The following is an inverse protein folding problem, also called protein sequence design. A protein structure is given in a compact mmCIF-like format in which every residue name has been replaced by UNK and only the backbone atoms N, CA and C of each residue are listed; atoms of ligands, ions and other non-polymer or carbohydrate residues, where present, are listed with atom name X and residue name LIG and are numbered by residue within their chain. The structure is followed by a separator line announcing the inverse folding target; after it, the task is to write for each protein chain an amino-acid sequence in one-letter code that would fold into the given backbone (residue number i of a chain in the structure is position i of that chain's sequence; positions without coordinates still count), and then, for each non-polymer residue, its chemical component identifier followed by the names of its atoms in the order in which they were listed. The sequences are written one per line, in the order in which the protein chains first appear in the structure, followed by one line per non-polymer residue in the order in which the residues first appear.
data_IF_573980826555
#
_entry.id   IF_573980826555
#
_cell.length_a   1.000
_cell.length_b   1.000
_cell.length_c   1.000
_cell.angle_alpha   90.00
_cell.angle_beta   90.00
_cell.angle_gamma   90.00
#
_symmetry.space_group_name_H-M   'P 1'
#
loop_
_entity.id
_entity.type
_entity.pdbx_description
1 polymer ?
#
# COMPACT_ATOMS: atom_id res chain seq x y z
N UNK A 1 -8.93 -49.24 -20.25
CA UNK A 1 -7.73 -48.04 -20.42
C UNK A 1 -8.64 -46.97 -20.35
N UNK A 2 -9.51 -46.57 -20.91
CA UNK A 2 -10.38 -44.89 -20.45
C UNK A 2 -10.45 -44.59 -18.54
N UNK A 3 -11.24 -45.85 -17.95
CA UNK A 3 -11.44 -45.25 -16.47
C UNK A 3 -9.90 -45.20 -15.56
N UNK A 4 -9.28 -45.26 -15.97
CA UNK A 4 -8.12 -45.30 -15.29
C UNK A 4 -7.10 -43.81 -15.60
N UNK A 5 -6.93 -43.86 -16.93
CA UNK A 5 -6.62 -42.11 -17.31
C UNK A 5 -7.93 -41.32 -16.72
N UNK A 6 -8.83 -41.10 -16.48
CA UNK A 6 -10.03 -40.32 -16.28
C UNK A 6 -9.90 -40.15 -14.84
N UNK A 7 -8.88 -41.05 -13.98
CA UNK A 7 -9.14 -41.34 -11.86
C UNK A 7 -7.68 -40.71 -12.16
N UNK A 8 -7.22 -40.97 -13.26
CA UNK A 8 -5.12 -40.70 -13.18
C UNK A 8 -5.56 -38.49 -13.08
N UNK A 9 -6.24 -37.80 -14.05
CA UNK A 9 -6.52 -36.67 -14.68
C UNK A 9 -7.63 -36.08 -13.42
N UNK A 10 -8.04 -36.40 -12.61
CA UNK A 10 -9.05 -36.28 -11.48
C UNK A 10 -8.21 -36.06 -10.59
N UNK A 11 -6.77 -36.95 -9.98
CA UNK A 11 -6.25 -36.84 -8.81
C UNK A 11 -4.95 -35.73 -9.51
N UNK A 12 -4.86 -35.33 -10.59
CA UNK A 12 -4.09 -33.84 -10.98
C UNK A 12 -4.51 -32.79 -10.71
N UNK A 13 -6.15 -33.01 -10.93
CA UNK A 13 -6.83 -31.39 -10.89
C UNK A 13 -6.87 -31.28 -9.44
N UNK A 14 -7.17 -32.19 -8.63
CA UNK A 14 -6.94 -32.27 -7.10
C UNK A 14 -5.70 -31.91 -6.84
N UNK A 15 -4.68 -32.17 -6.87
CA UNK A 15 -3.30 -32.18 -6.27
C UNK A 15 -2.97 -30.50 -6.89
N UNK A 16 -3.05 -30.36 -8.10
CA UNK A 16 -3.43 -28.79 -8.55
C UNK A 16 -4.37 -27.92 -7.86
N UNK A 17 -5.32 -28.48 -7.89
CA UNK A 17 -6.53 -27.56 -6.78
C UNK A 17 -6.28 -27.09 -5.23
N UNK A 18 -5.93 -28.05 -5.00
CA UNK A 18 -5.06 -28.58 -3.58
C UNK A 18 -3.34 -27.19 -3.21
N UNK A 19 -2.69 -27.58 -4.40
CA UNK A 19 -1.12 -26.82 -4.54
C UNK A 19 -1.99 -24.94 -4.40
N UNK A 20 -3.24 -24.95 -5.01
CA UNK A 20 -3.61 -23.24 -5.45
C UNK A 20 -4.29 -22.78 -4.19
N UNK A 21 -5.16 -23.80 -4.04
CA UNK A 21 -5.84 -23.31 -2.56
C UNK A 21 -5.27 -23.11 -1.35
N UNK A 22 -4.01 -23.77 -1.08
CA UNK A 22 -3.09 -23.41 -0.39
C UNK A 22 -2.08 -21.87 -0.48
N UNK A 23 -2.51 -21.38 -1.19
CA UNK A 23 -2.16 -19.59 -1.72
C UNK A 23 -2.89 -18.93 -1.57
N UNK A 24 -4.14 -19.55 -1.46
CA UNK A 24 -5.04 -18.25 -0.86
C UNK A 24 -4.61 -17.74 1.07
N UNK A 25 -3.40 -16.69 0.61
CA UNK A 25 -2.42 -16.48 1.55
C UNK A 25 -3.44 -16.33 2.90
N UNK A 26 -2.88 -16.66 4.21
CA UNK A 26 -3.30 -15.84 5.42
C UNK A 26 -3.67 -14.92 5.57
N UNK A 27 -4.43 -13.31 6.20
CA UNK A 27 -4.17 -12.28 6.60
C UNK A 27 -3.49 -12.71 7.93
N UNK A 28 -2.64 -11.55 7.68
CA UNK A 28 -1.51 -12.28 8.83
C UNK A 28 -0.82 -10.49 9.77
N UNK A 29 -2.03 -9.13 8.65
CA UNK A 29 -2.01 -8.00 9.22
C UNK A 29 -2.48 -8.00 11.18
N UNK A 30 -1.79 -7.39 11.58
CA UNK A 30 -2.19 -6.82 12.88
C UNK A 30 -3.15 -5.09 13.09
N UNK A 31 -4.45 -5.69 13.42
CA UNK A 31 -5.55 -4.35 13.43
C UNK A 31 -4.62 -3.28 14.32
N UNK A 32 -4.15 -4.15 15.59
CA UNK A 32 -3.70 -3.18 16.67
C UNK A 32 -2.42 -3.60 16.88
N UNK A 33 -1.32 -2.49 17.28
CA UNK A 33 -0.30 -2.46 18.02
C UNK A 33 0.09 -1.78 19.35
N UNK A 34 0.22 -2.61 20.11
CA UNK A 34 0.22 -2.53 21.51
C UNK A 34 1.71 -1.23 21.97
N UNK A 35 2.86 -1.59 20.91
CA UNK A 35 3.96 -0.82 21.40
C UNK A 35 4.11 0.21 20.02
N UNK A 36 2.94 0.92 19.88
CA UNK A 36 2.68 2.10 19.06
C UNK A 36 1.75 2.83 19.99
N UNK A 37 2.52 4.16 20.20
CA UNK A 37 1.71 5.07 21.20
C UNK A 37 1.14 6.17 20.26
N UNK A 38 1.14 6.13 19.08
CA UNK A 38 -0.46 7.07 18.37
C UNK A 38 -1.66 6.30 18.53
N UNK A 39 -2.67 7.08 18.37
CA UNK A 39 -4.10 6.06 17.86
C UNK A 39 -4.00 4.95 17.29
N UNK A 40 -3.29 5.08 15.85
CA UNK A 40 -2.86 3.90 15.31
C UNK A 40 -4.29 3.63 14.22
N UNK A 41 -5.11 2.78 13.62
CA UNK A 41 -5.90 1.83 12.72
C UNK A 41 -7.19 2.33 13.29
N UNK A 42 -8.28 3.36 12.92
CA UNK A 42 -9.53 3.66 13.14
C UNK A 42 -10.73 3.02 12.16
N UNK A 43 -11.66 2.17 12.32
CA UNK A 43 -12.70 1.89 11.25
C UNK A 43 -13.55 2.61 10.97
N UNK A 44 -14.00 3.17 9.91
CA UNK A 44 -15.07 4.14 9.54
C UNK A 44 -16.08 2.71 8.61
N UNK A 45 -17.01 3.78 9.04
CA UNK A 45 -18.47 2.86 8.33
C UNK A 45 -18.23 3.16 6.86
N UNK A 46 -18.34 2.51 5.85
CA UNK A 46 -18.37 2.21 4.39
C UNK A 46 -19.02 3.84 3.46
N UNK A 47 -17.11 4.63 3.62
CA UNK A 47 -16.88 5.89 3.12
C UNK A 47 -16.73 5.73 1.47
N UNK A 48 -16.40 6.82 0.65
CA UNK A 48 -16.21 7.08 -0.63
C UNK A 48 -14.71 6.27 -0.42
N UNK A 49 -15.24 5.06 -1.08
CA UNK A 49 -13.76 4.61 -1.54
C UNK A 49 -12.55 4.05 -0.55
N UNK A 50 -13.13 4.24 0.78
CA UNK A 50 -12.36 3.80 2.05
C UNK A 50 -12.97 3.49 3.44
N UNK A 51 -12.04 3.02 4.35
CA UNK A 51 -12.90 2.02 5.21
C UNK A 51 -12.58 1.97 6.83
N UNK A 52 -11.26 2.71 6.79
CA UNK A 52 -9.86 3.15 7.85
C UNK A 52 -9.53 4.50 7.59
N UNK A 53 -9.08 4.90 8.64
CA UNK A 53 -8.05 5.77 8.77
C UNK A 53 -6.79 5.18 9.48
N UNK A 54 -5.88 6.20 9.78
CA UNK A 54 -5.16 5.78 10.31
C UNK A 54 -4.11 7.29 10.92
N UNK A 55 -4.37 7.64 12.10
CA UNK A 55 -3.71 8.67 13.13
C UNK A 55 -2.35 8.24 13.66
N UNK A 56 -1.41 9.28 13.85
CA UNK A 56 -0.12 9.01 14.37
C UNK A 56 -0.16 9.74 15.54
N UNK A 57 1.19 9.23 16.30
CA UNK A 57 0.95 10.10 17.36
C UNK A 57 0.97 11.53 17.66
N UNK A 58 0.86 12.22 18.99
CA UNK A 58 0.53 13.79 19.08
C UNK A 58 1.71 14.49 18.48
N UNK A 59 2.87 14.22 18.53
CA UNK A 59 3.25 14.97 17.98
C UNK A 59 4.02 14.87 16.44
N UNK A 60 3.43 16.32 16.00
CA UNK A 60 3.15 15.92 14.47
C UNK A 60 2.22 15.24 14.00
N UNK A 61 1.00 15.76 14.67
CA UNK A 61 -0.37 14.41 14.55
C UNK A 61 -0.47 14.42 13.27
N UNK A 62 -1.06 13.41 12.88
CA UNK A 62 -1.30 13.41 11.15
C UNK A 62 -2.43 12.25 11.19
N UNK A 63 -3.97 12.12 10.88
CA UNK A 63 -4.60 11.69 9.75
C UNK A 63 -4.90 11.26 8.65
N UNK A 64 -4.34 10.05 8.15
CA UNK A 64 -4.63 9.48 7.01
C UNK A 64 -5.97 8.99 6.65
N UNK A 65 -6.70 9.65 5.58
CA UNK A 65 -7.48 8.99 5.07
C UNK A 65 -7.13 7.70 3.86
N UNK A 66 -7.39 6.28 4.33
CA UNK A 66 -6.64 5.24 3.61
C UNK A 66 -7.40 4.68 2.26
N UNK A 67 -7.66 5.68 1.78
CA UNK A 67 -7.80 5.19 0.29
C UNK A 67 -8.05 3.99 -0.32
N UNK A 68 -8.66 3.35 -0.96
CA UNK A 68 -8.48 2.71 -2.12
C UNK A 68 -8.84 2.46 -3.32
N UNK A 69 -8.12 1.83 -4.14
CA UNK A 69 -7.54 2.03 -5.60
C UNK A 69 -8.88 1.09 -6.09
N UNK A 70 -9.23 -0.11 -5.32
CA UNK A 70 -9.98 -1.03 -6.00
C UNK A 70 -11.78 -1.24 -5.40
N UNK A 71 -12.08 -2.69 -5.51
CA UNK A 71 -13.33 -2.99 -4.65
C UNK A 71 -14.58 -1.74 -4.90
N UNK A 72 -15.42 -1.97 -4.05
CA UNK A 72 -16.47 -1.12 -4.19
C UNK A 72 -16.47 0.73 -4.22
N UNK A 73 -15.18 1.25 -4.72
CA UNK A 73 -14.61 2.66 -4.71
C UNK A 73 -15.23 3.11 -5.67
N UNK A 74 -15.96 4.41 -5.83
CA UNK A 74 -16.33 4.79 -6.44
C UNK A 74 -15.82 4.98 -8.10
N UNK A 75 -14.38 4.95 -8.01
CA UNK A 75 -12.98 5.47 -8.86
C UNK A 75 -13.08 3.79 -9.45
N UNK A 76 -13.31 2.81 -8.79
CA UNK A 76 -12.07 2.22 -9.40
C UNK A 76 -12.73 1.64 -10.89
N UNK A 77 -13.45 1.38 -11.88
CA UNK A 77 -13.55 0.99 -12.88
C UNK A 77 -13.45 2.24 -13.64
N UNK A 78 -13.13 3.70 -13.18
CA UNK A 78 -12.82 4.87 -14.30
C UNK A 78 -11.66 4.76 -14.96
N UNK A 79 -11.55 4.70 -15.92
CA UNK A 79 -10.10 4.46 -17.33
C UNK A 79 -8.81 5.35 -16.53
N UNK A 80 -7.68 4.94 -16.52
CA UNK A 80 -6.57 5.42 -16.20
C UNK A 80 -5.43 4.40 -16.84
N UNK A 81 -4.29 4.97 -17.39
CA UNK A 81 -3.18 4.56 -18.05
C UNK A 81 -3.51 3.28 -18.73
N UNK A 82 -4.68 3.08 -19.94
CA UNK A 82 -4.53 1.94 -20.32
C UNK A 82 -5.74 1.38 -19.64
N UNK A 83 -5.91 1.11 -18.58
CA UNK A 83 -6.71 0.15 -17.70
C UNK A 83 -7.73 0.98 -17.00
N UNK A 84 -7.93 0.63 -16.02
CA UNK A 84 -8.83 1.16 -14.69
C UNK A 84 -8.47 1.44 -13.83
N UNK A 85 -8.71 2.39 -13.05
CA UNK A 85 -7.96 2.66 -11.42
C UNK A 85 -8.05 1.86 -10.54
N UNK A 86 -8.84 0.32 -10.48
CA UNK A 86 -8.55 -0.60 -9.78
C UNK A 86 -6.96 -1.28 -10.33
N UNK A 87 -6.84 -1.00 -11.77
CA UNK A 87 -5.55 -2.25 -11.97
C UNK A 87 -4.31 -0.85 -12.17
N UNK A 88 -4.52 0.45 -12.30
CA UNK A 88 -3.26 1.20 -12.27
C UNK A 88 -3.08 2.54 -11.54
N UNK A 89 -4.14 2.62 -10.71
CA UNK A 89 -4.81 3.82 -10.03
C UNK A 89 -3.56 3.75 -8.38
N UNK A 90 -2.63 2.72 -8.21
CA UNK A 90 -1.45 3.01 -7.14
C UNK A 90 -1.32 4.00 -6.63
N UNK A 91 -0.34 4.43 -7.62
CA UNK A 91 0.14 5.63 -7.65
C UNK A 91 0.04 6.97 -7.19
N UNK A 92 -1.49 7.24 -7.62
CA UNK A 92 -2.31 8.25 -7.34
C UNK A 92 -3.06 8.38 -6.62
N UNK A 93 -3.43 6.68 -5.71
CA UNK A 93 -4.29 6.28 -4.72
C UNK A 93 -3.36 6.62 -3.63
N UNK A 94 -1.93 5.93 -3.64
CA UNK A 94 -0.82 6.43 -2.53
C UNK A 94 -0.89 7.71 -2.27
N UNK A 95 -0.86 8.76 -3.39
CA UNK A 95 -0.61 9.89 -3.14
C UNK A 95 -2.02 10.86 -2.76
N UNK A 96 -2.95 10.43 -2.97
CA UNK A 96 -4.08 10.55 -1.84
C UNK A 96 -4.10 10.81 -0.42
N UNK A 97 -3.84 8.98 -0.40
CA UNK A 97 -3.49 9.27 1.03
C UNK A 97 -2.21 10.38 1.73
N UNK A 98 -1.17 10.29 1.10
CA UNK A 98 -0.12 11.38 1.78
C UNK A 98 -0.90 12.62 2.24
N UNK A 99 -1.95 13.02 0.75
CA UNK A 99 -2.14 14.37 0.67
C UNK A 99 -2.81 14.44 1.87
N UNK A 100 -4.18 13.19 2.41
CA UNK A 100 -4.79 13.69 3.43
C UNK A 100 -4.34 13.80 4.54
N UNK A 101 -3.00 13.23 5.04
CA UNK A 101 -2.54 13.20 6.18
C UNK A 101 -2.03 14.81 6.02
N UNK A 102 -1.88 15.52 5.16
CA UNK A 102 -1.11 16.91 5.13
C UNK A 102 -2.35 17.58 5.23
N UNK A 103 -3.56 17.75 5.19
CA UNK A 103 -5.42 18.32 4.97
C UNK A 103 -5.19 18.52 3.91
N UNK A 104 -4.80 18.06 2.77
CA UNK A 104 -5.04 18.23 1.10
C UNK A 104 -6.55 17.78 0.46
N UNK A 105 -7.27 18.04 0.77
CA UNK A 105 -8.38 17.68 0.28
C UNK A 105 -8.02 17.08 -1.28
N UNK A 106 -7.94 16.01 -1.87
CA UNK A 106 -7.74 14.94 -3.20
C UNK A 106 -8.39 13.65 -2.57
N UNK A 107 -9.13 13.32 -3.53
CA UNK A 107 -9.39 12.14 -3.69
C UNK A 107 -9.12 11.50 -4.50
N UNK A 108 -8.53 9.96 -4.91
CA UNK A 108 -8.39 9.23 -5.95
C UNK A 108 -8.87 9.68 -7.41
N UNK A 109 -10.38 9.77 -7.28
CA UNK A 109 -11.12 10.60 -8.38
C UNK A 109 -10.27 11.74 -9.11
N UNK A 110 -10.14 12.62 -8.06
CA UNK A 110 -9.54 13.98 -7.90
C UNK A 110 -7.89 14.15 -9.06
N UNK A 111 -6.98 13.10 -7.92
CA UNK A 111 -6.28 13.08 -8.91
C UNK A 111 -6.02 12.15 -10.13
N UNK A 112 -7.02 11.58 -10.49
CA UNK A 112 -7.07 10.70 -11.46
C UNK A 112 -7.68 11.51 -12.91
N UNK A 113 -8.48 12.86 -12.21
CA UNK A 113 -9.25 13.93 -12.91
C UNK A 113 -7.92 14.79 -13.64
N UNK A 114 -7.31 15.11 -12.63
CA UNK A 114 -6.07 16.40 -13.08
C UNK A 114 -5.22 15.48 -13.62
N UNK A 115 -4.61 14.39 -13.79
CA UNK A 115 -3.83 13.75 -14.58
C UNK A 115 -3.92 12.87 -15.86
N UNK A 116 -5.29 12.59 -16.02
CA UNK A 116 -5.97 12.28 -16.96
C UNK A 116 -5.11 12.07 -18.25
N UNK A 117 -4.51 11.59 -19.30
CA UNK A 117 -4.89 9.55 -18.77
C UNK A 117 -3.97 8.82 -17.88
N UNK A 118 -2.91 10.14 -17.45
CA UNK A 118 -1.98 8.94 -16.46
C UNK A 118 -0.77 10.45 -16.06
N UNK A 119 -0.40 9.75 -14.83
CA UNK A 119 0.33 10.74 -13.96
C UNK A 119 1.96 10.01 -14.23
N UNK A 120 2.43 10.31 -14.83
CA UNK A 120 4.14 9.58 -15.13
C UNK A 120 4.40 9.81 -13.47
N UNK A 121 4.85 7.94 -13.24
CA UNK A 121 5.18 7.92 -11.57
C UNK A 121 6.66 8.53 -11.50
N UNK A 122 7.40 8.54 -12.35
CA UNK A 122 8.69 9.72 -11.93
C UNK A 122 8.52 10.75 -11.72
N UNK A 123 7.67 11.23 -11.81
CA UNK A 123 7.31 13.25 -11.16
C UNK A 123 6.68 13.15 -10.03
N UNK A 124 5.85 11.60 -9.64
CA UNK A 124 5.54 11.99 -8.18
C UNK A 124 6.34 12.53 -7.27
N UNK A 125 7.71 12.67 -7.42
CA UNK A 125 8.04 13.18 -5.95
C UNK A 125 8.13 15.17 -6.55
N UNK A 126 8.26 15.23 -7.49
CA UNK A 126 8.09 16.09 -8.17
C UNK A 126 6.52 17.27 -8.15
N UNK A 127 5.80 16.28 -8.31
CA UNK A 127 4.45 16.71 -7.73
C UNK A 127 4.01 16.70 -6.46
N UNK A 128 4.48 16.29 -5.89
CA UNK A 128 4.64 16.11 -4.22
C UNK A 128 5.01 17.89 -3.83
N UNK A 129 6.07 18.07 -4.55
CA UNK A 129 6.97 19.05 -3.90
C UNK A 129 6.58 20.37 -4.26
N UNK A 130 6.48 20.86 -5.90
CA UNK A 130 6.20 21.80 -6.70
C UNK A 130 4.43 21.98 -6.44
N UNK A 131 3.80 20.94 -6.67
CA UNK A 131 2.25 21.56 -7.00
C UNK A 131 1.48 21.33 -5.31
N UNK A 132 2.10 20.15 -4.66
CA UNK A 132 1.30 20.03 -2.95
C UNK A 132 2.22 20.77 -2.22
N UNK A 133 3.52 21.18 -2.29
CA UNK A 133 4.37 21.83 -1.22
C UNK A 133 4.28 20.84 -0.10
N UNK A 134 4.88 19.83 -0.51
CA UNK A 134 5.14 18.00 0.15
C UNK A 134 6.22 18.08 -0.23
N UNK A 135 7.14 18.68 1.08
CA UNK A 135 9.03 18.81 0.30
C UNK A 135 9.40 16.91 1.08
N UNK A 136 10.17 16.69 0.27
CA UNK A 136 10.44 15.12 -0.04
C UNK A 136 12.05 14.62 -0.55
N UNK A 137 12.13 13.57 -0.64
CA UNK A 137 13.38 13.26 -1.53
C UNK A 137 13.07 12.71 -2.76
N UNK A 138 13.51 12.81 -4.21
CA UNK A 138 13.61 12.14 -4.79
C UNK A 138 13.02 10.16 -4.55
N UNK A 139 13.29 9.76 -5.33
CA UNK A 139 13.08 8.24 -5.25
C UNK A 139 14.61 7.47 -4.68
N UNK A 140 14.87 6.92 -3.49
CA UNK A 140 15.87 6.46 -3.48
C UNK A 140 15.73 4.95 -3.99
N UNK A 141 16.91 4.29 -4.54
CA UNK A 141 16.80 2.83 -5.58
C UNK A 141 17.93 2.46 -4.69
N UNK A 142 18.58 2.07 -3.56
CA UNK A 142 19.17 1.20 -3.26
C UNK A 142 18.97 0.60 -1.92
N UNK A 143 19.77 -0.37 -1.24
CA UNK A 143 18.89 -1.30 0.09
C UNK A 143 19.32 -0.38 1.15
N UNK A 144 20.59 0.44 1.32
CA UNK A 144 20.75 0.96 2.33
C UNK A 144 19.62 2.10 2.62
N UNK A 145 18.33 3.05 2.22
CA UNK A 145 17.75 3.27 2.01
C UNK A 145 16.70 2.40 2.07
N UNK A 146 16.10 0.70 2.01
CA UNK A 146 15.20 0.14 2.32
C UNK A 146 15.37 -0.57 3.84
N UNK A 147 16.49 -0.68 4.54
CA UNK A 147 16.68 -1.30 5.44
C UNK A 147 15.99 -1.02 6.76
N UNK A 148 15.53 -2.07 7.44
CA UNK A 148 14.55 -1.72 8.52
C UNK A 148 14.63 -0.32 9.23
N UNK A 149 16.38 -0.53 9.82
CA UNK A 149 16.40 0.63 10.54
C UNK A 149 16.37 2.04 9.74
N UNK A 150 16.42 2.40 8.53
CA UNK A 150 16.30 3.19 7.96
C UNK A 150 14.43 3.57 7.64
N UNK A 151 14.18 3.10 7.45
CA UNK A 151 12.44 3.37 7.08
C UNK A 151 11.83 3.48 8.66
N UNK A 152 12.25 2.65 9.73
CA UNK A 152 12.04 2.74 10.90
C UNK A 152 12.30 4.28 11.95
N UNK A 153 13.57 4.59 11.72
CA UNK A 153 14.35 6.08 12.39
C UNK A 153 12.90 7.43 11.41
N UNK A 154 12.99 7.12 10.00
CA UNK A 154 12.06 8.11 9.42
C UNK A 154 10.78 7.66 9.65
N UNK A 155 9.85 6.66 9.88
CA UNK A 155 8.74 6.86 10.23
C UNK A 155 8.24 7.09 11.82
N UNK A 156 9.52 7.17 12.98
CA UNK A 156 8.78 7.52 14.00
C UNK A 156 9.19 8.85 14.09
N UNK A 157 9.21 9.45 13.45
CA UNK A 157 9.20 11.02 12.72
C UNK A 157 8.15 11.76 12.66
N UNK A 158 6.96 10.56 12.69
CA UNK A 158 6.07 10.75 11.91
C UNK A 158 5.62 11.19 10.74
N UNK A 159 6.74 11.06 9.56
CA UNK A 159 6.81 11.29 8.17
C UNK A 159 6.49 10.15 7.32
N UNK A 160 5.69 9.97 6.17
CA UNK A 160 5.83 8.78 5.80
C UNK A 160 6.18 8.75 5.14
N UNK A 161 6.06 7.50 4.19
CA UNK A 161 7.60 6.84 3.32
C UNK A 161 6.24 6.46 1.96
N UNK A 162 6.56 6.30 0.83
CA UNK A 162 5.55 6.52 -0.42
C UNK A 162 6.93 4.89 -0.77
N UNK A 163 6.39 4.07 -1.29
CA UNK A 163 7.20 2.38 -1.48
C UNK A 163 6.62 2.53 -2.73
N UNK A 164 7.60 1.69 -4.05
CA UNK A 164 7.08 0.73 -4.79
C UNK A 164 7.75 -0.83 -4.53
N UNK A 165 6.65 -1.74 -4.74
CA UNK A 165 7.34 -2.53 -4.23
C UNK A 165 7.23 -3.89 -6.06
N UNK A 166 7.77 -4.69 -5.90
CA UNK A 166 8.30 -5.63 -7.02
C UNK A 166 7.31 -7.04 -6.76
N UNK A 167 7.12 -7.93 -7.11
CA UNK A 167 6.45 -9.22 -7.12
C UNK A 167 8.37 -10.24 -6.82
N UNK A 168 9.67 -9.70 -6.80
CA UNK A 168 10.77 -10.22 -6.74
C UNK A 168 11.56 -9.59 -5.35
N UNK A 169 12.03 -10.60 -4.67
CA UNK A 169 12.86 -11.87 -5.07
C UNK A 169 11.95 -13.15 -5.45
N UNK A 170 11.01 -13.07 -5.07
CA UNK A 170 10.00 -14.02 -4.54
C UNK A 170 8.34 -13.48 -4.65
N UNK A 171 7.64 -14.72 -5.03
CA UNK A 171 5.99 -14.09 -4.97
C UNK A 171 5.56 -13.42 -3.42
N UNK A 172 5.28 -12.75 -3.19
CA UNK A 172 4.54 -11.95 -2.37
C UNK A 172 3.15 -11.65 -2.69
N UNK A 173 2.49 -11.20 -1.18
CA UNK A 173 1.24 -10.62 -0.90
C UNK A 173 0.89 -9.78 -2.01
N UNK A 174 2.09 -8.33 -2.63
CA UNK A 174 1.18 -7.38 -2.26
C UNK A 174 1.19 -6.97 -4.22
N UNK A 175 2.12 -7.53 -4.94
CA UNK A 175 2.06 -7.40 -6.19
C UNK A 175 2.48 -8.66 -7.02
N UNK A 176 1.70 -8.74 -8.03
CA UNK A 176 1.98 -9.79 -8.95
C UNK A 176 3.35 -8.93 -10.14
N UNK A 177 3.30 -7.53 -10.13
CA UNK A 177 4.07 -6.87 -11.10
C UNK A 177 4.72 -5.87 -9.94
N UNK A 178 4.25 -4.65 -10.16
CA UNK A 178 4.67 -3.37 -9.06
C UNK A 178 3.85 -3.23 -8.57
N UNK A 179 3.90 -2.85 -7.13
CA UNK A 179 2.56 -1.54 -6.80
C UNK A 179 3.15 -0.67 -5.68
N UNK A 180 2.60 0.47 -5.64
CA UNK A 180 2.31 1.54 -4.66
C UNK A 180 1.60 1.68 -3.65
N UNK A 181 2.56 1.85 -2.08
CA UNK A 181 1.73 1.93 -1.34
C UNK A 181 2.70 3.19 0.01
N UNK A 182 1.49 3.26 0.70
CA UNK A 182 2.21 3.95 1.99
C UNK A 182 2.72 3.40 3.36
N UNK A 183 4.18 4.17 3.79
CA UNK A 183 4.58 3.30 4.81
C UNK A 183 3.82 4.57 6.11
N UNK A 184 3.11 4.49 6.84
CA UNK A 184 2.50 5.54 7.78
C UNK A 184 2.99 5.62 9.09
N UNK A 185 3.68 4.84 9.89
CA UNK A 185 4.23 4.28 10.94
C UNK A 185 4.59 3.08 11.31
N UNK A 186 6.18 3.58 12.29
CA UNK A 186 6.98 2.18 12.90
C UNK A 186 6.79 2.06 14.09
N UNK A 187 6.48 1.39 14.73
CA UNK A 187 7.03 0.74 16.47
C UNK A 187 8.44 0.55 16.73
N UNK A 188 9.02 0.51 17.62
CA UNK A 188 10.43 0.54 18.16
C UNK A 188 10.95 -0.64 18.56
N UNK A 189 9.87 -1.74 18.09
CA UNK A 189 10.21 -3.40 17.91
C UNK A 189 10.69 -3.47 16.14
N UNK A 190 9.47 -4.27 15.60
CA UNK A 190 9.70 -4.86 14.07
C UNK A 190 8.73 -4.70 13.68
N UNK A 191 7.67 -3.45 13.74
CA UNK A 191 6.57 -3.32 13.70
C UNK A 191 6.44 -2.33 12.71
N UNK A 192 5.50 -2.68 11.10
CA UNK A 192 5.35 -1.18 10.01
C UNK A 192 4.02 -1.07 9.96
N UNK A 193 3.33 -0.19 9.89
CA UNK A 193 1.96 0.09 9.36
C UNK A 193 2.10 0.37 7.76
N UNK A 194 1.25 -0.70 7.38
CA UNK A 194 1.43 -0.50 5.65
C UNK A 194 -0.01 0.29 5.39
N UNK A 195 -0.56 1.41 4.64
CA UNK A 195 -1.53 1.51 3.99
C UNK A 195 -1.37 1.19 2.39
N UNK A 196 -2.00 0.13 2.18
CA UNK A 196 -2.41 -0.09 1.08
C UNK A 196 -3.48 -0.03 0.01
N UNK A 197 -3.33 0.97 -1.51
CA UNK A 197 -4.51 1.20 -1.83
C UNK A 197 -5.27 0.04 -2.56
N UNK A 198 -4.44 -0.92 -2.37
CA UNK A 198 -4.97 -2.45 -3.09
C UNK A 198 -5.45 -3.31 -2.39
N UNK A 199 -5.78 -3.26 -0.91
CA UNK A 199 -6.25 -4.11 -0.27
C UNK A 199 -7.63 -4.05 0.19
N UNK A 200 -8.69 -5.22 0.39
CA UNK A 200 -9.66 -5.05 0.91
C UNK A 200 -9.47 -4.80 2.57
N UNK A 201 -10.83 -5.24 3.42
CA UNK A 201 -11.34 -5.17 4.98
C UNK A 201 -10.64 -5.72 5.27
N UNK A 202 -10.37 -7.13 5.32
CA UNK A 202 -9.57 -8.19 6.13
C UNK A 202 -9.46 -9.30 5.13
N UNK A 203 -8.07 -9.02 4.33
CA UNK A 203 -7.89 -10.10 2.91
C UNK A 203 -6.06 -9.80 3.22
N UNK A 204 -5.55 -11.13 2.54
CA UNK A 204 -4.45 -10.58 2.49
C UNK A 204 -3.29 -9.41 2.29
N UNK A 205 -4.36 -8.46 1.87
CA UNK A 205 -3.32 -7.36 1.11
C UNK A 205 -3.71 -5.98 2.01
N UNK A 206 -4.49 -6.26 3.02
CA UNK A 206 -5.23 -5.00 3.91
C UNK A 206 -4.15 -4.39 4.85
N UNK A 207 -4.69 -2.98 4.68
CA UNK A 207 -3.77 -2.13 5.48
C UNK A 207 -3.86 -2.23 6.82
N UNK A 208 -2.69 -2.47 7.81
CA UNK A 208 -2.25 -2.62 8.94
C UNK A 208 -1.21 -2.70 9.44
N UNK A 209 -0.52 -3.09 10.55
CA UNK A 209 0.81 -3.50 11.02
C UNK A 209 1.24 -4.97 10.46
N UNK A 210 2.24 -4.71 9.53
CA UNK A 210 3.51 -5.91 9.58
C UNK A 210 4.82 -5.43 10.03
N UNK A 211 5.76 -7.16 9.77
CA UNK A 211 6.80 -7.27 10.11
C UNK A 211 7.55 -6.76 8.82
N UNK A 212 8.57 -5.97 9.52
CA UNK A 212 9.17 -5.34 8.16
C UNK A 212 9.81 -6.28 7.17
N UNK A 213 9.95 -7.35 7.68
CA UNK A 213 10.86 -8.66 6.82
C UNK A 213 9.60 -9.24 5.57
N UNK A 214 8.20 -8.66 5.87
CA UNK A 214 6.84 -8.90 5.31
C UNK A 214 6.84 -7.63 4.30
N UNK A 215 7.67 -6.58 3.82
CA UNK A 215 7.93 -5.62 2.96
C UNK A 215 9.40 -5.35 2.41
N UNK A 216 10.38 -5.16 3.25
CA UNK A 216 11.57 -4.65 2.96
C UNK A 216 12.63 -5.87 2.07
N UNK A 217 12.31 -6.89 2.20
CA UNK A 217 12.57 -7.48 0.59
C UNK A 217 12.09 -7.55 -0.59
N UNK A 218 10.71 -6.47 -0.59
CA UNK A 218 10.37 -6.57 -2.12
C UNK A 218 10.52 -4.91 -2.47
N UNK A 219 10.84 -4.26 -1.56
CA UNK A 219 10.76 -2.68 -2.14
C UNK A 219 12.18 -2.79 -3.09
N UNK A 220 11.58 -1.71 -4.28
CA UNK A 220 11.82 -1.36 -5.41
C UNK A 220 12.61 0.18 -5.37
N UNK A 221 11.36 0.88 -4.53
CA UNK A 221 12.15 2.25 -4.69
C UNK A 221 11.47 2.58 -3.43
N UNK A 222 11.74 3.83 -2.66
CA UNK A 222 11.25 4.83 -1.46
C UNK A 222 11.45 5.68 -1.65
N UNK A 223 10.31 7.03 -1.49
CA UNK A 223 10.71 8.12 -1.35
C UNK A 223 9.99 8.76 0.19
N UNK A 224 10.77 9.60 0.72
CA UNK A 224 10.46 10.00 2.04
C UNK A 224 9.94 11.47 2.06
N UNK A 225 8.84 11.49 2.80
CA UNK A 225 8.46 12.78 3.05
C UNK A 225 9.35 13.59 4.35
N UNK A 226 9.79 14.59 4.02
CA UNK A 226 10.54 15.85 4.74
C UNK A 226 9.81 16.44 5.55
N UNK A 227 8.54 17.06 5.12
CA UNK A 227 7.60 17.91 5.40
C UNK A 227 6.85 17.93 6.57
N UNK A 228 6.54 18.15 7.65
CA UNK A 228 6.10 17.87 8.84
C UNK A 228 4.72 18.89 8.70
N UNK A 229 4.69 19.68 8.22
CA UNK A 229 3.12 20.47 7.47
C UNK A 229 2.96 20.44 6.52
#
# INVERSE_FOLDING_TARGET
MKKKRIMLLLIIFVIIYLFFKDSSSKTIKQDINKNYSGIGQEKTQNTDGYFSTFTTNENYKKTYIEYKQNGDSPWSNNKYWGGTMAENGCGITALAIILSGYNKQYTPEDLRQKYYPKLEYNSLSKELSNTFDIKNTDFYYDKAHFSQQKLQEHLQTNRPILICVWHKPHANRWTTASHYMVLLAADDKDMVYVSNPNGGKNDNKSSGWYKFKEITPYIAKALYIKSYN
#
